data_IF_451646615537
#
_entry.id   IF_451646615537
#
_cell.length_a   1.000
_cell.length_b   1.000
_cell.length_c   1.000
_cell.angle_alpha   90.00
_cell.angle_beta   90.00
_cell.angle_gamma   90.00
#
_symmetry.space_group_name_H-M   'P 1'
#
loop_
_entity.id
_entity.type
_entity.pdbx_description
1 polymer ?
#
# COMPACT_ATOMS: atom_id res chain seq x y z
N UNK A 1 3.01 -78.33 -25.84
CA UNK A 1 2.34 -77.40 -24.57
C UNK A 1 3.37 -77.04 -23.68
N UNK A 2 3.73 -76.02 -23.93
CA UNK A 2 4.72 -74.86 -22.78
C UNK A 2 4.35 -73.70 -23.50
N UNK A 3 3.43 -73.23 -22.84
CA UNK A 3 2.90 -71.64 -22.75
C UNK A 3 4.44 -71.00 -22.32
N UNK A 4 4.27 -69.90 -23.07
CA UNK A 4 5.33 -68.94 -23.32
C UNK A 4 4.72 -67.08 -22.31
N UNK A 5 5.52 -66.84 -21.48
CA UNK A 5 5.43 -65.84 -20.58
C UNK A 5 4.61 -64.50 -21.46
N UNK A 6 3.54 -63.86 -21.06
CA UNK A 6 2.72 -63.07 -21.34
C UNK A 6 3.64 -62.06 -20.87
N UNK A 7 4.68 -61.22 -21.86
CA UNK A 7 4.87 -59.94 -21.55
C UNK A 7 4.00 -58.49 -21.34
N UNK A 8 3.14 -58.16 -20.09
CA UNK A 8 2.19 -57.39 -20.23
C UNK A 8 3.64 -55.70 -20.78
N UNK A 9 2.67 -55.10 -21.22
CA UNK A 9 3.13 -53.68 -21.86
C UNK A 9 3.05 -52.47 -20.79
N UNK A 10 4.57 -51.81 -20.56
CA UNK A 10 4.18 -50.60 -20.08
C UNK A 10 3.20 -49.87 -19.67
N UNK A 11 2.90 -49.21 -18.34
CA UNK A 11 1.51 -48.65 -17.87
C UNK A 11 2.28 -47.06 -18.27
N UNK A 12 1.47 -46.55 -19.70
CA UNK A 12 1.59 -44.90 -20.09
C UNK A 12 0.72 -44.55 -19.04
N UNK A 13 1.26 -43.93 -18.21
CA UNK A 13 1.07 -42.87 -16.83
C UNK A 13 0.10 -41.62 -17.94
N UNK A 14 -1.09 -41.54 -17.97
CA UNK A 14 -1.46 -40.08 -18.73
C UNK A 14 -1.13 -38.88 -18.06
N UNK A 15 -0.44 -38.05 -19.44
CA UNK A 15 0.04 -36.81 -19.58
C UNK A 15 -1.07 -35.74 -19.02
N UNK A 16 -0.77 -34.96 -18.04
CA UNK A 16 -1.35 -33.67 -17.30
C UNK A 16 -2.02 -33.11 -18.24
N UNK A 17 -0.82 -32.45 -18.73
CA UNK A 17 -1.10 -31.14 -19.48
C UNK A 17 0.23 -31.38 -21.01
N UNK A 18 0.12 -30.52 -21.61
CA UNK A 18 1.35 -30.80 -22.70
C UNK A 18 1.52 -28.94 -22.94
N UNK A 19 2.75 -28.84 -23.19
CA UNK A 19 2.83 -27.27 -22.48
C UNK A 19 4.08 -27.23 -23.96
N UNK A 20 4.36 -26.62 -25.01
CA UNK A 20 5.00 -26.29 -25.61
C UNK A 20 5.52 -27.34 -26.67
N UNK A 21 4.27 -28.19 -26.63
CA UNK A 21 5.11 -29.27 -27.38
C UNK A 21 5.57 -30.74 -26.61
N UNK A 22 5.85 -30.15 -25.53
CA UNK A 22 6.40 -31.61 -24.50
C UNK A 22 5.46 -32.09 -23.19
N UNK A 23 4.89 -33.27 -23.11
CA UNK A 23 4.03 -33.95 -22.39
C UNK A 23 4.56 -33.31 -20.92
N UNK A 24 3.79 -32.75 -20.11
CA UNK A 24 3.73 -33.14 -18.43
C UNK A 24 3.56 -33.93 -17.96
N UNK A 25 4.10 -35.09 -17.15
CA UNK A 25 3.73 -36.09 -16.80
C UNK A 25 3.78 -35.59 -14.77
N UNK A 26 4.44 -34.95 -14.31
CA UNK A 26 4.39 -34.38 -13.02
C UNK A 26 4.12 -33.07 -12.87
N UNK A 27 3.40 -32.39 -11.74
CA UNK A 27 2.91 -31.02 -11.68
C UNK A 27 4.66 -30.61 -11.00
N UNK A 28 4.91 -29.43 -11.32
CA UNK A 28 6.34 -28.89 -10.54
C UNK A 28 5.99 -28.59 -8.86
N UNK A 29 6.92 -29.02 -7.81
CA UNK A 29 6.47 -28.78 -6.88
C UNK A 29 6.73 -27.67 -6.51
N UNK A 30 7.84 -26.65 -6.52
CA UNK A 30 8.08 -25.37 -6.32
C UNK A 30 7.46 -24.66 -7.59
N UNK A 31 6.05 -23.84 -6.98
CA UNK A 31 5.51 -22.84 -7.78
C UNK A 31 6.18 -21.82 -7.98
N UNK A 32 6.71 -21.49 -9.16
CA UNK A 32 7.01 -19.90 -9.54
C UNK A 32 5.89 -19.37 -9.72
N UNK A 33 6.08 -18.16 -8.91
CA UNK A 33 5.38 -16.96 -9.22
C UNK A 33 5.67 -15.72 -10.12
N UNK A 34 5.06 -15.80 -11.12
CA UNK A 34 5.01 -14.71 -11.96
C UNK A 34 5.79 -13.53 -11.05
N UNK A 35 6.75 -12.31 -11.40
CA UNK A 35 6.50 -11.13 -10.61
C UNK A 35 5.28 -10.33 -11.03
N UNK A 36 4.78 -10.43 -12.08
CA UNK A 36 3.47 -9.52 -12.41
C UNK A 36 2.21 -9.97 -12.06
N UNK A 37 1.95 -11.26 -11.42
CA UNK A 37 0.83 -11.39 -10.31
C UNK A 37 1.21 -11.06 -9.18
N UNK A 38 1.92 -10.79 -8.90
CA UNK A 38 1.93 -9.92 -7.13
C UNK A 38 2.15 -8.47 -7.05
N UNK A 39 1.53 -7.32 -8.42
CA UNK A 39 1.92 -6.15 -8.35
C UNK A 39 0.35 -5.95 -7.59
N UNK A 40 -0.29 -6.81 -7.61
CA UNK A 40 -1.98 -6.36 -7.12
C UNK A 40 -2.01 -6.89 -5.97
N UNK A 41 -1.45 -7.34 -5.21
CA UNK A 41 -1.17 -8.25 -3.94
C UNK A 41 -1.00 -7.58 -2.85
N UNK A 42 0.05 -6.78 -3.17
CA UNK A 42 0.32 -6.02 -1.63
C UNK A 42 -0.42 -4.48 -0.71
N UNK A 43 -1.65 -3.78 -1.39
CA UNK A 43 -2.68 -3.33 -0.74
C UNK A 43 -3.55 -4.59 0.03
N UNK A 44 -3.59 -5.56 -0.22
CA UNK A 44 -4.07 -6.52 0.02
C UNK A 44 -4.19 -7.37 1.69
N UNK A 45 -2.43 -7.46 2.43
CA UNK A 45 -2.54 -7.89 3.58
C UNK A 45 -2.59 -6.84 4.65
N UNK A 46 -3.47 -7.49 6.12
CA UNK A 46 -3.01 -7.07 7.41
C UNK A 46 -2.32 -7.40 8.26
N UNK A 47 -0.79 -7.41 7.37
CA UNK A 47 0.15 -7.50 8.13
C UNK A 47 1.11 -8.78 8.70
N UNK A 48 1.99 -9.24 9.15
CA UNK A 48 2.93 -10.05 8.87
C UNK A 48 2.15 -11.65 9.09
N UNK A 49 2.06 -11.88 9.99
CA UNK A 49 0.82 -13.03 10.09
C UNK A 49 -0.67 -13.39 9.29
N UNK A 50 -0.96 -12.20 8.37
CA UNK A 50 -1.74 -12.83 7.71
C UNK A 50 -0.65 -13.25 6.30
N UNK A 51 0.10 -12.47 6.19
CA UNK A 51 1.16 -12.91 4.92
C UNK A 51 1.40 -14.47 5.30
N UNK A 52 1.65 -14.65 6.90
CA UNK A 52 2.11 -16.59 7.25
C UNK A 52 0.80 -17.51 7.53
N UNK A 53 0.01 -17.01 7.61
CA UNK A 53 -1.47 -17.50 6.99
C UNK A 53 -1.89 -17.98 5.98
N UNK A 54 -1.62 -16.81 5.41
CA UNK A 54 -2.07 -17.01 3.51
C UNK A 54 -0.76 -18.36 2.74
N UNK A 55 0.10 -17.85 3.58
CA UNK A 55 1.96 -19.10 2.81
C UNK A 55 1.15 -20.62 3.33
N UNK A 56 0.48 -20.59 4.66
CA UNK A 56 0.22 -22.07 5.11
C UNK A 56 -0.63 -22.49 4.77
N UNK A 57 -1.49 -21.78 4.21
CA UNK A 57 -2.77 -22.08 3.66
C UNK A 57 -3.13 -22.38 2.03
N UNK A 58 -1.95 -21.50 1.69
CA UNK A 58 -1.80 -21.98 -0.10
C UNK A 58 -0.95 -23.23 -0.58
N UNK A 59 -0.63 -23.68 0.75
CA UNK A 59 0.57 -25.07 0.75
C UNK A 59 -0.03 -26.32 1.49
N UNK A 60 -1.54 -26.00 2.00
CA UNK A 60 -2.47 -26.30 2.15
C UNK A 60 -1.42 -27.76 3.79
N UNK A 61 -0.61 -27.09 4.13
CA UNK A 61 0.06 -27.39 5.66
C UNK A 61 -0.93 -26.64 6.76
N UNK A 62 -0.66 -27.96 7.64
CA UNK A 62 -1.11 -27.72 9.28
C UNK A 62 -1.34 -26.60 9.78
N UNK A 63 -1.67 -25.37 10.72
CA UNK A 63 -0.86 -24.75 11.50
C UNK A 63 0.02 -25.11 12.91
N UNK A 64 -0.68 -26.65 13.19
CA UNK A 64 -0.05 -27.06 14.55
C UNK A 64 1.49 -28.11 13.82
N UNK A 65 1.62 -27.63 13.25
CA UNK A 65 2.73 -28.70 12.37
C UNK A 65 3.47 -27.95 11.11
N UNK A 66 3.89 -26.64 11.37
CA UNK A 66 4.37 -25.92 10.40
C UNK A 66 5.95 -26.50 9.78
N UNK A 67 6.50 -26.43 8.61
CA UNK A 67 7.76 -26.41 8.32
C UNK A 67 8.38 -24.79 8.30
N UNK A 68 8.88 -24.67 9.75
CA UNK A 68 9.63 -23.33 9.61
C UNK A 68 10.43 -22.92 8.80
N UNK A 69 11.24 -23.95 8.13
CA UNK A 69 12.49 -24.15 7.49
C UNK A 69 11.63 -23.43 5.86
N UNK A 70 10.86 -24.08 5.35
CA UNK A 70 9.98 -24.11 4.34
C UNK A 70 9.40 -22.19 4.17
N UNK A 71 8.35 -22.11 5.40
CA UNK A 71 8.07 -21.26 5.31
C UNK A 71 8.75 -19.76 5.39
N UNK A 72 9.94 -20.30 6.21
CA UNK A 72 10.66 -18.94 6.69
C UNK A 72 11.47 -18.51 4.91
N UNK A 73 11.57 -19.22 4.14
CA UNK A 73 12.14 -19.36 3.15
C UNK A 73 11.51 -18.34 2.28
N UNK A 74 10.14 -18.66 1.80
CA UNK A 74 9.16 -18.43 1.09
C UNK A 74 9.00 -16.88 1.84
N UNK A 75 8.67 -16.52 3.14
CA UNK A 75 8.41 -15.41 3.39
C UNK A 75 9.50 -14.17 3.64
N UNK A 76 10.74 -14.73 3.45
CA UNK A 76 11.96 -13.74 3.05
C UNK A 76 11.66 -13.82 1.32
N UNK A 77 11.77 -14.70 0.54
CA UNK A 77 11.35 -14.64 -1.20
C UNK A 77 10.06 -13.24 -1.47
N UNK A 78 9.69 -13.45 -0.58
CA UNK A 78 8.20 -12.21 -0.31
C UNK A 78 8.52 -10.90 -0.61
N UNK A 79 9.51 -10.45 1.02
CA UNK A 79 9.86 -9.50 1.17
C UNK A 79 10.70 -8.94 0.46
N UNK A 80 12.11 -9.44 0.00
CA UNK A 80 12.54 -9.42 -1.03
C UNK A 80 12.28 -8.69 -2.12
N UNK A 81 11.09 -9.44 -2.82
CA UNK A 81 10.31 -8.71 -4.53
C UNK A 81 9.81 -7.22 -4.03
N UNK A 82 9.26 -7.44 -2.16
CA UNK A 82 8.38 -5.90 -2.00
C UNK A 82 9.54 -5.01 -1.62
N UNK A 83 10.44 -5.18 -0.99
CA UNK A 83 11.88 -4.08 -1.02
C UNK A 83 12.49 -3.92 -2.64
N UNK A 84 12.05 -4.24 -3.38
CA UNK A 84 12.50 -3.90 -5.04
C UNK A 84 11.41 -2.96 -5.51
N UNK A 85 10.41 -3.09 -4.86
CA UNK A 85 9.06 -2.27 -5.58
C UNK A 85 9.34 -0.63 -4.70
N UNK A 86 9.84 -0.74 -3.84
CA UNK A 86 10.84 0.59 -3.15
C UNK A 86 9.70 1.10 -1.84
N UNK A 87 8.89 0.16 -1.31
CA UNK A 87 7.43 0.27 -0.44
C UNK A 87 8.66 0.58 0.78
N UNK A 88 7.92 1.69 1.72
CA UNK A 88 8.31 2.00 3.12
C UNK A 88 8.15 0.82 3.76
N UNK A 89 8.89 -0.22 4.00
CA UNK A 89 8.83 -1.65 4.38
C UNK A 89 8.23 -1.86 5.92
N UNK A 90 7.21 -1.93 6.05
CA UNK A 90 6.69 -1.63 7.47
C UNK A 90 7.73 -2.81 8.56
N UNK A 91 7.98 -2.15 9.86
CA UNK A 91 8.86 -2.72 10.76
C UNK A 91 8.75 -3.71 11.32
N UNK A 92 7.17 -3.96 11.21
CA UNK A 92 6.46 -5.30 11.87
C UNK A 92 7.00 -6.54 10.86
N UNK A 93 6.88 -6.31 9.38
CA UNK A 93 7.54 -7.36 8.36
C UNK A 93 8.57 -7.64 9.15
N UNK A 94 9.91 -6.73 9.08
CA UNK A 94 11.01 -7.24 9.50
C UNK A 94 11.48 -7.77 10.93
N UNK A 95 10.33 -7.37 11.63
CA UNK A 95 10.29 -8.14 13.13
C UNK A 95 10.26 -9.42 12.64
N UNK A 96 9.05 -9.61 12.21
CA UNK A 96 8.43 -11.14 11.86
C UNK A 96 9.91 -11.84 11.20
N UNK A 97 10.58 -11.62 10.42
CA UNK A 97 11.72 -12.20 9.38
C UNK A 97 12.34 -12.49 10.46
N UNK A 98 13.13 -11.64 11.27
CA UNK A 98 13.97 -11.73 12.96
C UNK A 98 13.30 -12.68 13.25
N UNK A 99 12.71 -12.73 13.75
CA UNK A 99 11.47 -13.78 14.57
C UNK A 99 11.74 -14.99 13.79
N UNK A 100 11.18 -15.26 13.15
CA UNK A 100 11.09 -16.48 11.83
C UNK A 100 13.19 -17.09 11.76
N UNK A 101 13.63 -16.57 11.32
CA UNK A 101 15.00 -16.72 11.70
C UNK A 101 15.91 -16.90 12.96
N UNK A 102 15.12 -16.83 13.79
CA UNK A 102 15.67 -17.10 15.53
C UNK A 102 15.02 -18.26 15.45
N UNK A 103 13.86 -18.87 15.07
CA UNK A 103 13.32 -20.21 15.23
C UNK A 103 13.37 -21.26 14.48
N UNK A 104 13.74 -20.80 12.94
CA UNK A 104 14.57 -21.73 12.24
C UNK A 104 16.12 -22.25 13.09
N UNK A 105 16.71 -21.05 13.21
CA UNK A 105 18.35 -21.22 14.02
C UNK A 105 17.82 -22.08 15.05
N UNK A 106 17.25 -21.75 15.95
CA UNK A 106 17.07 -22.76 16.78
C UNK A 106 16.62 -24.05 17.22
N UNK A 107 15.83 -24.55 16.07
CA UNK A 107 15.04 -25.72 15.50
C UNK A 107 15.95 -26.85 14.71
N UNK A 108 17.48 -26.03 13.76
CA UNK A 108 17.98 -26.43 12.89
C UNK A 108 19.44 -27.23 13.72
N UNK A 109 19.94 -26.25 15.21
CA UNK A 109 21.09 -26.42 15.78
C UNK A 109 20.82 -27.37 16.93
N UNK A 110 21.96 -28.21 17.06
CA UNK A 110 22.13 -29.16 18.31
C UNK A 110 21.94 -28.52 19.91
N UNK A 111 21.27 -29.41 20.32
CA UNK A 111 21.25 -28.78 21.87
C UNK A 111 21.48 -29.70 22.80
N UNK A 112 21.92 -29.29 24.07
CA UNK A 112 21.75 -30.36 25.15
C UNK A 112 20.49 -30.81 25.50
N UNK A 113 20.54 -32.22 25.85
CA UNK A 113 19.21 -33.08 26.14
C UNK A 113 18.57 -32.46 27.47
N UNK A 114 19.12 -31.72 28.05
CA UNK A 114 19.05 -30.92 29.37
C UNK A 114 17.97 -29.90 29.13
N UNK A 115 18.64 -28.67 28.06
CA UNK A 115 17.80 -27.69 27.55
C UNK A 115 17.14 -27.22 26.59
N UNK A 116 16.93 -28.71 26.36
CA UNK A 116 15.78 -28.85 25.16
C UNK A 116 14.31 -29.39 26.17
N UNK A 117 14.43 -29.92 26.99
CA UNK A 117 13.52 -30.44 27.28
C UNK A 117 12.83 -29.35 28.55
N UNK A 118 13.25 -28.71 28.83
CA UNK A 118 13.13 -27.05 29.40
C UNK A 118 12.43 -26.25 28.85
N UNK A 119 12.97 -25.84 27.45
CA UNK A 119 12.42 -24.87 26.65
C UNK A 119 11.73 -24.79 25.76
N UNK A 120 10.47 -26.61 25.65
CA UNK A 120 9.68 -26.57 24.83
C UNK A 120 10.25 -26.59 23.33
N UNK A 121 9.21 -26.64 22.65
CA UNK A 121 8.79 -26.22 21.55
C UNK A 121 9.15 -24.53 20.88
N UNK A 122 10.05 -24.29 20.09
CA UNK A 122 10.21 -22.81 19.54
C UNK A 122 9.29 -22.07 18.55
N UNK A 123 8.68 -23.01 18.20
CA UNK A 123 7.36 -22.17 17.72
C UNK A 123 6.00 -22.55 18.14
N UNK A 124 6.22 -22.59 19.54
CA UNK A 124 4.63 -22.57 20.10
C UNK A 124 4.27 -21.22 20.19
N UNK A 125 4.98 -20.51 20.69
CA UNK A 125 4.36 -19.18 20.67
C UNK A 125 3.91 -18.62 19.26
N UNK A 126 4.91 -18.76 18.35
CA UNK A 126 3.60 -18.43 16.59
C UNK A 126 2.87 -19.13 16.51
N UNK A 127 2.78 -20.15 16.69
CA UNK A 127 1.35 -21.33 16.37
C UNK A 127 0.43 -20.50 17.15
N UNK A 128 0.47 -20.10 18.72
CA UNK A 128 -0.63 -19.26 19.37
C UNK A 128 -1.16 -17.95 18.74
N UNK A 129 0.16 -17.35 18.26
CA UNK A 129 -0.40 -15.72 17.71
C UNK A 129 -0.67 -16.16 16.17
N UNK A 130 -0.69 -17.60 15.26
CA UNK A 130 -1.50 -17.50 14.08
C UNK A 130 -2.70 -18.09 14.34
N UNK A 131 -3.18 -18.92 15.51
CA UNK A 131 -4.28 -19.83 15.95
C UNK A 131 -5.00 -18.15 16.32
N UNK A 132 -4.51 -17.18 17.22
CA UNK A 132 -5.51 -15.97 17.72
C UNK A 132 -6.02 -15.52 16.54
N UNK A 133 -5.09 -14.83 15.63
CA UNK A 133 -5.24 -14.07 14.73
C UNK A 133 -6.31 -14.95 13.41
N UNK A 134 -5.88 -15.82 13.16
CA UNK A 134 -7.19 -16.63 12.45
C UNK A 134 -8.47 -16.77 13.00
N UNK A 135 -8.73 -16.72 14.54
CA UNK A 135 -9.76 -16.46 15.04
C UNK A 135 -10.48 -15.62 15.19
N UNK A 136 -9.89 -14.18 14.93
CA UNK A 136 -10.33 -13.07 15.08
C UNK A 136 -10.58 -12.62 13.45
N UNK A 137 -9.64 -12.87 12.73
CA UNK A 137 -10.05 -12.56 10.97
C UNK A 137 -11.24 -13.55 10.80
N UNK A 138 -11.67 -14.89 11.32
CA UNK A 138 -13.03 -15.15 11.21
C UNK A 138 -14.09 -14.63 12.06
N UNK A 139 -13.84 -13.97 13.21
CA UNK A 139 -14.93 -13.19 13.83
C UNK A 139 -15.10 -11.76 13.22
N UNK A 140 -14.24 -11.49 12.65
CA UNK A 140 -14.41 -9.94 11.39
C UNK A 140 -15.23 -10.72 10.56
N UNK A 141 -15.29 -11.48 9.30
CA UNK A 141 -15.76 -11.95 8.17
C UNK A 141 -17.10 -12.53 9.00
N UNK A 142 -17.10 -13.14 9.92
CA UNK A 142 -18.64 -13.42 10.63
C UNK A 142 -19.62 -11.82 10.86
N UNK A 143 -18.56 -11.17 11.42
CA UNK A 143 -19.27 -9.75 11.84
C UNK A 143 -19.38 -9.23 10.59
N UNK A 144 -18.75 -8.84 9.58
CA UNK A 144 -18.75 -8.33 8.32
C UNK A 144 -20.19 -8.61 7.50
N UNK A 145 -20.66 -10.25 7.60
CA UNK A 145 -21.58 -11.07 6.76
C UNK A 145 -23.40 -10.49 7.26
N UNK A 146 -22.69 -9.71 8.63
CA UNK A 146 -24.08 -9.09 9.43
C UNK A 146 -24.96 -7.83 8.80
N UNK A 147 -26.25 -8.01 8.01
CA UNK A 147 -26.75 -7.27 7.62
C UNK A 147 -26.92 -5.91 8.53
N UNK A 148 -26.47 -4.85 7.09
CA UNK A 148 -26.27 -3.38 8.07
C UNK A 148 -27.51 -3.17 7.75
N UNK A 149 -27.84 -2.54 8.89
CA UNK A 149 -28.80 -1.14 9.01
C UNK A 149 -28.76 0.04 8.31
N UNK A 150 -29.47 0.40 7.30
CA UNK A 150 -29.15 1.47 5.76
C UNK A 150 -28.63 1.25 4.95
N UNK A 151 -28.03 -0.07 4.97
CA UNK A 151 -27.36 -0.95 3.42
C UNK A 151 -28.56 -2.14 3.27
N UNK A 152 -28.44 -3.10 3.97
CA UNK A 152 -29.01 -4.31 4.05
C UNK A 152 -30.31 -4.14 4.08
N UNK A 153 -30.66 -3.78 5.29
CA UNK A 153 -32.28 -3.13 6.05
C UNK A 153 -32.57 -1.66 6.26
N UNK A 154 -33.77 -1.71 6.02
CA UNK A 154 -34.47 -0.18 6.02
C UNK A 154 -35.41 -0.31 6.97
N UNK A 155 -34.89 0.26 8.24
CA UNK A 155 -35.97 0.89 9.44
C UNK A 155 -36.96 0.89 8.30
N UNK A 156 -38.28 0.80 8.87
CA UNK A 156 -39.23 1.32 8.58
C UNK A 156 -40.12 1.92 10.00
N UNK A 157 -41.04 2.74 10.09
CA UNK A 157 -41.68 3.64 11.67
C UNK A 157 -42.99 3.44 11.09
N UNK A 158 -43.91 3.10 11.86
CA UNK A 158 -45.14 3.46 11.90
C UNK A 158 -45.53 4.95 12.96
N UNK A 159 -45.78 6.33 12.47
CA UNK A 159 -45.60 7.26 13.26
C UNK A 159 -47.09 7.05 13.82
N UNK A 160 -47.14 7.48 14.99
CA UNK A 160 -48.68 7.58 15.49
C UNK A 160 -48.85 8.73 15.27
N UNK A 161 -50.01 9.77 15.05
CA UNK A 161 -50.32 11.03 14.54
C UNK A 161 -49.34 11.52 16.10
N UNK A 162 -49.13 12.59 15.82
CA UNK A 162 -48.36 13.90 16.16
C UNK A 162 -48.88 14.20 17.51
N UNK A 163 -49.13 13.00 18.78
CA UNK A 163 -49.92 13.76 19.79
C UNK A 163 -48.66 14.86 20.34
N UNK A 164 -49.59 15.61 21.03
CA UNK A 164 -48.73 17.02 21.31
C UNK A 164 -48.09 16.87 22.40
N UNK A 165 -47.37 15.97 22.86
CA UNK A 165 -46.24 15.77 24.69
C UNK A 165 -45.54 16.57 24.09
N UNK A 166 -45.43 18.19 24.71
CA UNK A 166 -44.43 18.76 25.10
C UNK A 166 -43.68 17.93 25.86
N UNK A 167 -42.19 17.01 25.62
CA UNK A 167 -41.22 16.64 25.69
C UNK A 167 -40.64 17.61 26.25
N UNK A 168 -39.94 17.69 27.67
CA UNK A 168 -39.28 18.69 28.53
C UNK A 168 -37.86 18.44 27.53
N UNK A 169 -37.13 19.40 27.32
CA UNK A 169 -35.82 19.26 26.83
C UNK A 169 -35.02 18.67 27.60
N UNK A 170 -33.86 17.72 27.29
CA UNK A 170 -33.33 17.22 28.19
C UNK A 170 -31.98 18.46 28.46
N UNK A 171 -31.58 18.37 30.11
CA UNK A 171 -30.58 19.53 29.82
C UNK A 171 -29.24 19.17 30.02
N UNK A 172 -28.65 19.99 29.42
CA UNK A 172 -27.86 19.39 28.45
C UNK A 172 -26.48 20.77 29.13
N UNK A 173 -25.72 19.71 29.64
CA UNK A 173 -23.90 20.21 30.18
C UNK A 173 -23.20 20.64 29.39
N UNK A 174 -22.45 21.40 29.63
CA UNK A 174 -20.92 21.85 28.90
C UNK A 174 -20.41 20.42 28.32
N UNK A 175 -20.16 19.46 28.97
CA UNK A 175 -19.83 18.40 28.86
C UNK A 175 -20.58 17.82 27.73
N UNK A 176 -21.30 17.53 27.47
CA UNK A 176 -22.14 17.06 26.18
C UNK A 176 -21.60 17.36 24.92
N UNK A 177 -21.57 19.18 24.99
CA UNK A 177 -21.24 19.94 23.92
C UNK A 177 -19.65 19.22 23.38
N UNK A 178 -18.79 19.50 24.39
CA UNK A 178 -17.50 18.58 24.28
C UNK A 178 -17.47 17.51 23.49
N UNK A 179 -17.98 16.32 24.75
CA UNK A 179 -18.26 15.15 23.55
C UNK A 179 -18.20 14.63 22.43
N UNK A 180 -19.83 15.76 21.89
CA UNK A 180 -20.10 16.37 20.42
C UNK A 180 -19.32 16.48 19.66
N UNK A 181 -18.20 17.64 20.34
CA UNK A 181 -17.33 18.37 19.44
C UNK A 181 -16.12 17.27 19.22
N UNK A 182 -16.09 16.51 19.89
CA UNK A 182 -14.92 15.70 20.32
C UNK A 182 -15.31 14.25 18.89
N UNK A 183 -16.32 14.16 18.74
CA UNK A 183 -16.66 13.19 17.87
C UNK A 183 -16.50 13.91 16.46
N UNK A 184 -17.03 15.01 16.63
CA UNK A 184 -16.54 15.73 14.85
C UNK A 184 -15.40 15.93 14.28
N UNK A 185 -15.00 16.49 15.75
CA UNK A 185 -13.30 16.36 15.34
C UNK A 185 -12.54 15.24 15.00
N UNK A 186 -12.88 14.15 15.78
CA UNK A 186 -12.65 13.09 15.12
C UNK A 186 -12.20 12.27 13.99
N UNK A 187 -13.75 12.59 13.70
CA UNK A 187 -14.26 12.47 11.99
C UNK A 187 -13.77 13.54 10.71
N UNK A 188 -13.53 14.34 11.32
CA UNK A 188 -12.65 15.48 10.54
C UNK A 188 -10.64 14.77 10.21
N UNK A 189 -10.26 14.37 11.57
CA UNK A 189 -8.85 13.56 11.45
C UNK A 189 -9.08 12.64 9.87
N UNK A 190 -9.80 11.92 10.05
CA UNK A 190 -9.99 10.55 9.50
C UNK A 190 -10.57 10.98 8.09
N UNK A 191 -10.57 12.32 7.59
CA UNK A 191 -10.73 12.84 6.33
C UNK A 191 -9.30 13.82 5.96
N UNK A 192 -8.56 14.23 7.21
CA UNK A 192 -7.34 14.51 7.07
C UNK A 192 -6.24 13.71 6.05
N UNK A 193 -6.20 13.65 4.51
CA UNK A 193 -5.34 13.12 3.76
C UNK A 193 -3.92 13.83 3.98
N UNK A 194 -2.85 12.84 4.50
CA UNK A 194 -1.71 13.39 4.20
C UNK A 194 -1.31 14.03 2.73
N UNK A 195 -1.88 15.57 2.83
CA UNK A 195 -1.14 15.80 1.98
C UNK A 195 0.11 16.25 1.90
N UNK A 196 0.76 15.52 0.71
CA UNK A 196 2.19 16.01 0.58
C UNK A 196 1.73 17.52 -0.04
N UNK A 197 1.81 18.17 0.74
CA UNK A 197 2.11 19.57 0.13
C UNK A 197 3.92 20.28 -0.48
N UNK A 198 4.15 19.56 -1.95
CA UNK A 198 4.85 19.74 -2.64
C UNK A 198 5.32 21.81 -2.19
N UNK A 199 6.69 21.85 -1.79
CA UNK A 199 7.75 22.52 -1.39
C UNK A 199 6.92 23.85 -1.93
N UNK A 200 6.93 25.15 -0.75
CA UNK A 200 5.76 26.22 -1.50
C UNK A 200 6.97 26.57 -2.49
N UNK A 201 6.76 26.94 -3.53
CA UNK A 201 7.71 27.85 -4.86
C UNK A 201 7.93 29.12 -4.00
N UNK A 202 9.07 29.33 -3.88
CA UNK A 202 9.67 30.19 -3.50
C UNK A 202 9.45 31.55 -4.83
N UNK A 203 9.08 32.49 -4.90
CA UNK A 203 9.17 33.95 -6.06
C UNK A 203 10.96 33.92 -6.08
N UNK A 204 11.35 33.97 -5.17
CA UNK A 204 12.70 34.09 -5.11
C UNK A 204 13.50 33.42 -5.90
N UNK A 205 13.27 32.09 -5.94
CA UNK A 205 13.52 31.15 -6.45
C UNK A 205 13.37 31.02 -8.17
N UNK A 206 12.40 31.37 -8.24
CA UNK A 206 11.60 31.88 -9.59
C UNK A 206 12.02 33.36 -10.15
N UNK A 207 12.09 33.88 -9.55
CA UNK A 207 13.08 34.84 -10.33
C UNK A 207 14.04 34.71 -10.68
N UNK A 208 15.29 33.91 -10.26
CA UNK A 208 16.67 33.24 -10.58
C UNK A 208 16.56 32.46 -11.61
N UNK A 209 15.52 31.45 -12.08
CA UNK A 209 14.99 30.60 -12.85
C UNK A 209 14.98 31.44 -13.85
N UNK A 210 13.79 32.59 -14.23
CA UNK A 210 13.45 33.11 -14.66
C UNK A 210 14.90 34.01 -16.01
N UNK A 211 15.67 34.73 -14.40
CA UNK A 211 16.90 35.47 -14.99
C UNK A 211 17.73 34.36 -15.75
N UNK A 212 17.82 33.25 -15.39
CA UNK A 212 19.03 32.15 -16.09
C UNK A 212 18.07 31.92 -17.77
N UNK A 213 17.06 32.22 -18.11
CA UNK A 213 16.42 31.80 -19.51
C UNK A 213 16.78 32.98 -20.34
N UNK A 214 16.62 34.16 -19.44
CA UNK A 214 16.71 35.68 -20.34
C UNK A 214 17.97 36.02 -20.16
N UNK A 215 18.65 36.06 -21.74
CA UNK A 215 19.54 37.03 -21.74
C UNK A 215 19.32 38.87 -22.51
N UNK A 216 20.67 39.31 -22.02
CA UNK A 216 20.63 40.84 -22.84
C UNK A 216 20.67 40.41 -24.25
N UNK A 217 21.31 40.09 -24.62
CA UNK A 217 21.39 40.05 -26.53
C UNK A 217 20.01 39.23 -27.46
N UNK A 218 19.20 38.52 -26.26
CA UNK A 218 18.38 37.89 -26.99
C UNK A 218 16.74 38.13 -26.61
N UNK A 219 15.88 38.36 -27.39
CA UNK A 219 14.71 38.20 -26.83
C UNK A 219 14.15 37.24 -26.53
N UNK A 220 12.99 36.74 -25.43
CA UNK A 220 12.61 35.77 -25.33
C UNK A 220 10.86 35.65 -25.20
N UNK A 221 10.16 34.69 -25.77
CA UNK A 221 8.70 34.84 -25.83
C UNK A 221 8.47 34.77 -24.11
N UNK A 222 7.32 35.69 -23.67
CA UNK A 222 6.50 35.71 -22.14
C UNK A 222 6.38 34.18 -21.81
N UNK A 223 5.50 33.75 -22.86
CA UNK A 223 5.02 32.77 -22.78
C UNK A 223 5.87 31.59 -22.76
N UNK A 224 6.90 31.35 -23.41
CA UNK A 224 8.32 30.32 -23.12
C UNK A 224 8.49 30.04 -21.66
N UNK A 225 8.13 31.40 -20.74
CA UNK A 225 8.88 31.09 -19.24
C UNK A 225 7.98 30.41 -18.63
N UNK A 226 6.84 30.39 -18.83
CA UNK A 226 5.71 29.87 -18.19
C UNK A 226 5.95 27.99 -18.54
N UNK A 227 5.63 27.18 -17.14
CA UNK A 227 5.32 25.41 -17.43
C UNK A 227 3.99 25.34 -17.07
N UNK A 228 3.23 24.74 -17.78
CA UNK A 228 1.83 24.61 -17.83
C UNK A 228 1.71 23.67 -16.77
N UNK A 229 2.67 22.56 -16.81
CA UNK A 229 2.66 21.43 -15.58
C UNK A 229 2.63 21.28 -14.21
N UNK A 230 3.15 22.95 -13.78
CA UNK A 230 3.14 23.46 -12.43
C UNK A 230 1.92 23.74 -12.45
N UNK A 231 0.47 23.67 -13.05
CA UNK A 231 -0.16 24.38 -13.18
C UNK A 231 -0.71 25.61 -12.52
N UNK A 232 -1.73 25.88 -12.01
CA UNK A 232 -1.90 26.97 -12.26
C UNK A 232 -1.18 28.27 -10.43
N UNK A 233 -1.10 27.09 -9.98
CA UNK A 233 -0.21 28.20 -8.42
C UNK A 233 1.32 28.32 -8.93
N UNK A 234 1.97 27.62 -10.26
CA UNK A 234 3.16 27.54 -10.57
C UNK A 234 3.07 28.99 -11.90
N UNK A 235 2.16 29.15 -12.39
CA UNK A 235 1.62 29.98 -13.45
C UNK A 235 2.04 31.32 -12.63
N UNK A 236 1.22 31.24 -11.43
CA UNK A 236 0.41 32.46 -10.70
C UNK A 236 2.18 32.94 -10.66
N UNK A 237 3.07 32.03 -9.73
CA UNK A 237 4.02 32.86 -9.07
C UNK A 237 5.08 33.06 -10.24
N UNK A 238 5.44 32.38 -11.21
CA UNK A 238 6.31 32.59 -12.41
C UNK A 238 5.81 33.99 -12.81
N UNK A 239 4.49 34.70 -12.69
CA UNK A 239 3.65 35.70 -13.26
C UNK A 239 4.68 37.10 -11.88
N UNK A 240 3.99 36.68 -10.83
CA UNK A 240 4.76 37.44 -9.98
C UNK A 240 6.34 37.84 -9.91
N UNK A 241 7.03 36.74 -10.42
CA UNK A 241 8.80 36.91 -10.34
C UNK A 241 8.89 37.88 -11.35
N UNK A 242 8.18 37.62 -12.67
CA UNK A 242 8.76 38.46 -13.72
C UNK A 242 8.06 39.94 -13.45
N UNK A 243 6.74 40.08 -12.72
CA UNK A 243 6.69 41.82 -11.93
C UNK A 243 7.52 42.23 -11.60
N UNK A 244 8.02 41.54 -10.52
CA UNK A 244 8.95 41.77 -9.16
C UNK A 244 10.98 41.94 -9.67
N UNK A 245 10.80 41.50 -11.22
CA UNK A 245 11.96 41.26 -11.57
C UNK A 245 11.52 42.87 -13.02
N UNK A 246 10.91 42.86 -13.27
CA UNK A 246 10.60 44.41 -13.93
C UNK A 246 10.29 45.46 -13.04
N UNK A 247 10.13 45.32 -11.91
CA UNK A 247 9.79 46.57 -10.58
C UNK A 247 10.87 47.18 -10.44
N UNK A 248 12.15 46.00 -10.18
CA UNK A 248 13.66 46.07 -10.19
C UNK A 248 14.57 46.59 -11.08
N UNK A 249 13.89 46.50 -12.31
CA UNK A 249 14.47 47.02 -13.52
C UNK A 249 15.40 46.16 -14.16
N UNK A 250 15.28 44.96 -13.88
CA UNK A 250 16.05 43.97 -14.56
C UNK A 250 15.78 43.30 -15.66
N UNK A 251 14.05 43.11 -15.68
CA UNK A 251 13.69 42.59 -17.16
C UNK A 251 12.66 44.18 -17.92
N UNK A 252 13.03 44.22 -19.16
CA UNK A 252 12.42 44.58 -20.49
C UNK A 252 11.17 43.71 -20.84
N UNK A 253 9.70 44.34 -21.33
CA UNK A 253 8.84 43.41 -21.97
C UNK A 253 8.64 44.53 -23.01
N UNK A 254 8.64 43.81 -24.26
CA UNK A 254 8.57 44.29 -25.39
C UNK A 254 7.21 44.15 -26.46
N UNK A 255 6.57 44.66 -26.61
CA UNK A 255 5.57 44.29 -27.72
C UNK A 255 5.50 45.48 -29.00
N UNK A 256 6.18 44.78 -30.32
CA UNK A 256 6.46 45.37 -31.60
C UNK A 256 5.16 45.18 -31.86
N UNK A 257 3.82 44.95 -32.17
CA UNK A 257 2.97 44.85 -32.73
C UNK A 257 1.71 45.55 -31.85
N UNK A 258 0.09 46.07 -31.83
CA UNK A 258 -0.57 45.85 -31.12
C UNK A 258 -1.54 44.36 -31.28
N UNK A 259 -1.69 43.75 -29.70
CA UNK A 259 -2.15 42.70 -29.83
C UNK A 259 -1.32 41.54 -30.04
N UNK A 260 -0.03 41.74 -30.44
CA UNK A 260 1.00 40.32 -30.82
C UNK A 260 1.60 40.19 -29.37
N UNK A 261 2.62 39.19 -29.87
CA UNK A 261 3.23 38.62 -28.60
C UNK A 261 4.14 39.61 -27.97
N UNK A 262 4.12 39.28 -26.81
CA UNK A 262 5.01 40.09 -25.47
C UNK A 262 6.52 39.26 -25.34
N UNK A 263 7.34 39.97 -25.71
CA UNK A 263 8.70 38.96 -25.37
C UNK A 263 9.70 39.91 -24.51
N UNK A 264 10.10 39.31 -24.28
CA UNK A 264 10.90 39.55 -22.38
C UNK A 264 12.76 39.52 -22.80
N UNK A 265 13.35 40.75 -21.98
CA UNK A 265 14.66 40.36 -22.27
C UNK A 265 15.28 41.00 -21.16
N UNK A 266 16.72 40.67 -20.55
CA UNK A 266 17.37 41.14 -19.51
C UNK A 266 17.97 42.65 -19.63
N UNK A 267 17.93 43.47 -18.27
CA UNK A 267 18.31 44.99 -19.04
C UNK A 267 19.78 44.44 -18.35
N UNK A 268 20.49 45.08 -19.59
CA UNK A 268 22.22 44.34 -19.49
C UNK A 268 22.43 46.08 -18.31
N UNK A 269 23.17 45.37 -17.59
CA UNK A 269 23.98 46.29 -16.55
C UNK A 269 25.22 46.99 -17.18
#
# INVERSE_FOLDING_TARGET
MGETPEQTPPSVVPALAVVQGRPITELPHDLYIPPDALEVFLESFEGPLDLLLYLIRRQNLDILDIPIAAITRQYMEYIEILRELRLELAAEYLVMSAWLAEIKSRMLLPRPQEAAEEEGDPRAELVRRLQEYERYKKATEDLDSLPRVGRDVFATGAHLPPEQVVKPQPKLELADLLFALKGVLARAEMFSHHHVTQEALSVRERMGEVLSRVSGDSFCEFTALFRPEEGRLGVVVTFLAILELMKESLLEVVQAEAYGPLHVRAVAA
#
